data_IF_515130273841
#
_entry.id   IF_515130273841
#
_cell.length_a   1.000
_cell.length_b   1.000
_cell.length_c   1.000
_cell.angle_alpha   90.00
_cell.angle_beta   90.00
_cell.angle_gamma   90.00
#
_symmetry.space_group_name_H-M   'P 1'
#
loop_
_entity.id
_entity.type
_entity.pdbx_description
1 polymer ?
#
# COMPACT_ATOMS: atom_id res chain seq x y z
N UNK A 1 8.54 10.54 46.68
CA UNK A 1 8.16 9.87 45.56
C UNK A 1 9.14 10.28 44.61
N UNK A 2 10.10 9.19 43.72
CA UNK A 2 11.17 9.85 42.59
C UNK A 2 9.83 9.30 41.27
N UNK A 3 9.93 10.10 40.42
CA UNK A 3 9.34 9.69 39.27
C UNK A 3 10.38 9.25 38.60
N UNK A 4 10.31 8.08 37.92
CA UNK A 4 10.97 7.63 37.07
C UNK A 4 10.72 8.49 35.66
N UNK A 5 12.25 8.75 35.14
CA UNK A 5 12.51 9.39 34.05
C UNK A 5 11.97 8.43 32.43
N UNK A 6 11.16 9.26 31.47
CA UNK A 6 11.10 8.13 30.64
C UNK A 6 12.19 7.66 29.86
N UNK A 7 11.50 6.50 29.33
CA UNK A 7 13.08 5.32 29.06
C UNK A 7 13.29 6.88 27.31
N UNK A 8 14.29 6.75 26.92
CA UNK A 8 15.10 7.67 26.01
C UNK A 8 14.40 7.08 24.31
N UNK A 9 13.75 8.07 23.70
CA UNK A 9 13.30 7.23 22.11
C UNK A 9 14.35 6.24 21.60
N UNK A 10 14.32 5.58 20.62
CA UNK A 10 14.97 4.51 20.27
C UNK A 10 16.24 5.50 18.79
N UNK A 11 17.05 5.24 18.98
CA UNK A 11 17.92 5.45 17.68
C UNK A 11 18.33 4.29 16.95
N UNK A 12 18.41 4.64 15.57
CA UNK A 12 18.15 3.27 14.47
C UNK A 12 19.23 4.09 13.43
N UNK A 13 20.25 2.75 13.50
CA UNK A 13 21.08 2.89 12.18
C UNK A 13 21.08 2.17 10.76
N UNK A 14 20.84 2.59 9.78
CA UNK A 14 20.25 1.71 8.53
C UNK A 14 21.69 1.57 7.98
N UNK A 15 21.81 0.56 7.31
CA UNK A 15 23.15 0.10 6.51
C UNK A 15 22.73 -0.50 4.87
N UNK A 16 22.79 0.43 3.95
CA UNK A 16 22.53 0.07 2.85
C UNK A 16 23.65 -0.84 1.97
N UNK A 17 23.43 -1.77 1.69
CA UNK A 17 24.52 -3.26 1.30
C UNK A 17 24.22 -3.18 -0.48
N UNK A 18 25.21 -2.21 -1.16
CA UNK A 18 25.19 -2.15 -2.84
C UNK A 18 26.03 -3.52 -3.22
N UNK A 19 25.39 -3.92 -4.55
CA UNK A 19 26.33 -5.33 -5.38
C UNK A 19 27.09 -4.82 -6.04
N UNK A 20 27.27 -3.37 -5.81
CA UNK A 20 28.52 -2.80 -6.97
C UNK A 20 29.20 -1.92 -6.01
N UNK A 21 30.52 -1.19 -6.69
CA UNK A 21 31.41 -0.72 -6.10
C UNK A 21 30.29 1.38 -5.91
N UNK A 22 30.59 1.43 -4.61
CA UNK A 22 30.10 2.88 -4.10
C UNK A 22 30.36 4.03 -4.68
N UNK A 23 31.88 3.76 -5.25
CA UNK A 23 32.03 5.02 -5.83
C UNK A 23 32.15 6.30 -4.87
N UNK A 24 32.04 7.60 -5.27
CA UNK A 24 32.31 8.76 -4.83
C UNK A 24 30.65 9.23 -3.73
N UNK A 25 30.18 8.43 -3.60
CA UNK A 25 29.06 8.71 -2.50
C UNK A 25 29.51 8.79 -1.33
N UNK A 26 28.75 9.95 -0.63
CA UNK A 26 29.43 10.71 0.68
C UNK A 26 28.19 10.17 1.40
N UNK A 27 28.20 9.24 2.71
CA UNK A 27 26.49 9.45 3.36
C UNK A 27 26.34 10.98 3.54
N UNK A 28 25.10 10.60 3.93
CA UNK A 28 24.00 11.85 4.05
C UNK A 28 24.72 12.23 5.31
N UNK A 29 24.26 13.56 6.03
CA UNK A 29 24.48 14.08 7.64
C UNK A 29 23.44 13.01 8.28
N UNK A 30 23.50 12.37 9.37
CA UNK A 30 22.52 12.08 10.14
C UNK A 30 21.31 12.91 10.58
N UNK A 31 20.16 12.41 10.05
CA UNK A 31 18.74 13.20 10.62
C UNK A 31 18.37 12.79 11.98
N UNK A 32 17.96 14.11 12.78
CA UNK A 32 16.91 13.33 13.74
C UNK A 32 15.15 13.89 13.56
N UNK A 33 14.77 12.95 13.39
CA UNK A 33 13.23 13.16 12.63
C UNK A 33 12.46 12.12 13.76
N UNK A 34 11.60 12.73 13.87
CA UNK A 34 10.33 12.44 15.04
C UNK A 34 8.87 12.53 14.46
N UNK A 35 8.07 11.91 15.31
CA UNK A 35 6.93 12.03 14.66
C UNK A 35 5.98 13.76 15.39
N UNK A 36 6.96 14.32 15.94
CA UNK A 36 6.60 15.54 16.47
C UNK A 36 6.98 16.96 15.54
N UNK A 37 7.59 16.24 14.65
CA UNK A 37 8.33 17.46 13.83
C UNK A 37 7.63 17.17 12.33
N UNK A 38 6.90 15.70 12.29
CA UNK A 38 6.40 14.91 11.31
C UNK A 38 4.79 15.97 11.71
N UNK A 39 4.11 15.93 12.96
CA UNK A 39 3.06 16.53 12.80
C UNK A 39 3.43 18.28 12.76
N UNK A 40 4.16 19.25 13.21
CA UNK A 40 4.26 20.20 12.90
C UNK A 40 4.73 20.68 11.09
N UNK A 41 5.19 19.79 10.31
CA UNK A 41 5.57 19.58 9.43
C UNK A 41 3.97 19.92 8.92
N UNK A 42 3.56 18.82 8.86
CA UNK A 42 1.82 18.70 7.84
C UNK A 42 1.07 20.03 8.62
N UNK A 43 0.94 20.23 9.65
CA UNK A 43 0.29 21.51 10.14
C UNK A 43 0.65 22.68 9.28
N UNK A 44 1.71 22.58 9.11
CA UNK A 44 2.11 24.18 7.88
C UNK A 44 1.34 23.27 7.01
N UNK A 45 1.81 22.08 6.40
CA UNK A 45 1.46 21.77 4.57
C UNK A 45 -0.02 21.95 4.69
N UNK A 46 -0.80 21.73 5.41
CA UNK A 46 -2.30 21.80 6.03
C UNK A 46 -2.97 23.06 5.62
N UNK A 47 -2.36 23.88 6.82
CA UNK A 47 -2.62 25.57 6.25
C UNK A 47 -2.13 26.46 5.36
N UNK A 48 -0.96 25.66 4.49
CA UNK A 48 -0.63 26.43 3.56
C UNK A 48 -1.24 26.57 2.14
N UNK A 49 -2.15 27.47 1.87
CA UNK A 49 -3.06 27.93 0.55
C UNK A 49 -2.39 27.57 -0.57
N UNK A 50 -2.72 27.27 -1.28
CA UNK A 50 -2.06 26.75 -3.10
C UNK A 50 -0.76 27.80 -3.40
N UNK A 51 -1.23 29.48 -2.72
CA UNK A 51 -0.54 30.37 -3.88
C UNK A 51 -0.08 30.84 -2.07
N UNK A 52 0.12 30.13 -0.96
CA UNK A 52 1.24 31.07 0.18
C UNK A 52 2.70 30.53 -0.39
N UNK A 53 3.93 30.98 -0.52
CA UNK A 53 5.11 30.69 -0.49
C UNK A 53 5.54 30.36 0.65
N UNK A 54 6.18 29.06 0.87
CA UNK A 54 6.59 28.56 2.07
C UNK A 54 7.91 28.73 2.13
N UNK A 55 8.56 29.01 2.89
CA UNK A 55 9.55 29.44 3.12
C UNK A 55 10.81 27.93 3.53
N UNK A 56 10.80 27.22 2.49
CA UNK A 56 10.86 25.82 2.81
C UNK A 56 12.54 25.77 3.61
N UNK A 57 13.99 27.01 3.15
CA UNK A 57 14.95 27.27 3.44
C UNK A 57 15.15 27.27 4.71
N UNK A 58 13.93 28.40 5.11
CA UNK A 58 14.09 28.62 6.96
C UNK A 58 13.19 27.54 7.69
N UNK A 59 12.36 26.13 6.84
CA UNK A 59 11.66 25.84 7.73
C UNK A 59 13.00 24.45 7.92
N UNK A 60 13.90 24.11 6.73
CA UNK A 60 14.29 23.12 6.60
C UNK A 60 15.93 23.65 8.03
N UNK A 61 15.84 24.79 8.36
CA UNK A 61 17.10 25.09 9.39
C UNK A 61 16.43 25.40 10.92
N UNK A 62 15.00 25.68 10.81
CA UNK A 62 14.06 25.36 12.12
C UNK A 62 14.08 23.63 12.65
N UNK A 63 13.96 22.94 11.63
CA UNK A 63 13.97 21.03 11.81
C UNK A 63 15.60 20.65 11.69
N UNK A 64 16.43 21.90 11.79
CA UNK A 64 17.98 21.10 12.09
C UNK A 64 18.00 19.91 10.78
N UNK A 65 17.79 20.07 9.71
CA UNK A 65 17.60 18.86 8.54
C UNK A 65 17.77 19.45 6.88
N UNK A 66 18.27 18.73 6.18
CA UNK A 66 18.96 19.06 4.81
C UNK A 66 17.38 19.65 4.10
N UNK A 67 17.51 21.04 3.09
CA UNK A 67 16.15 20.91 2.44
C UNK A 67 16.06 19.73 1.90
N UNK A 68 16.52 19.32 0.60
CA UNK A 68 16.22 17.83 0.31
C UNK A 68 15.16 17.28 0.97
N UNK A 69 16.35 16.56 2.34
CA UNK A 69 15.62 15.36 3.13
C UNK A 69 14.07 16.23 3.65
N UNK A 70 13.67 17.62 3.75
CA UNK A 70 12.55 18.42 4.01
C UNK A 70 11.36 18.29 3.25
N UNK A 71 11.92 18.65 2.06
CA UNK A 71 11.18 18.49 0.65
C UNK A 71 10.85 17.32 0.59
N UNK A 72 11.22 15.84 0.53
CA UNK A 72 11.23 14.71 -0.08
C UNK A 72 10.45 14.09 1.51
N UNK A 73 10.26 14.70 2.60
CA UNK A 73 8.95 14.26 3.82
C UNK A 73 7.66 14.83 3.49
N UNK A 74 7.79 16.20 2.76
CA UNK A 74 6.68 17.01 2.73
C UNK A 74 5.98 16.32 1.01
N UNK A 75 6.51 15.65 0.34
CA UNK A 75 5.78 14.62 -0.78
C UNK A 75 5.85 13.25 -0.22
N UNK A 76 6.30 12.73 0.63
CA UNK A 76 6.04 11.71 1.07
C UNK A 76 4.41 11.85 1.56
N UNK A 77 4.61 12.91 2.96
CA UNK A 77 2.98 13.40 3.43
C UNK A 77 2.22 13.63 2.43
N UNK A 78 2.03 13.97 1.75
CA UNK A 78 0.86 14.16 0.60
C UNK A 78 0.75 12.60 0.06
N UNK A 79 1.82 12.28 -0.78
CA UNK A 79 1.05 11.15 -1.23
C UNK A 79 0.45 9.81 -0.37
N UNK A 80 0.42 9.84 1.07
CA UNK A 80 -0.06 9.05 2.44
C UNK A 80 -1.51 9.28 2.57
N UNK A 81 -1.65 11.01 2.35
CA UNK A 81 -3.15 11.41 2.13
C UNK A 81 -3.94 11.21 0.77
N UNK A 82 -3.18 11.50 -0.11
CA UNK A 82 -3.63 10.97 -1.56
C UNK A 82 -4.26 9.15 -1.60
N UNK A 83 -3.35 8.63 -0.98
CA UNK A 83 -3.63 7.39 -1.42
C UNK A 83 -5.07 6.90 -0.23
N UNK A 84 -4.93 7.56 1.02
CA UNK A 84 -6.04 7.60 1.59
C UNK A 84 -7.22 7.60 1.45
N UNK A 85 -7.21 9.10 0.22
CA UNK A 85 -8.45 9.09 0.12
C UNK A 85 -8.87 8.22 -1.43
N UNK A 86 -7.96 8.13 -2.34
CA UNK A 86 -8.02 6.78 -2.92
C UNK A 86 -9.03 5.59 -2.60
N UNK A 87 -8.17 5.20 -1.23
CA UNK A 87 -9.16 3.94 -0.99
C UNK A 87 -10.34 4.30 -0.47
N UNK A 88 -10.93 5.21 0.25
CA UNK A 88 -12.21 6.03 0.14
C UNK A 88 -12.71 5.70 -1.00
N UNK A 89 -12.49 6.42 -2.07
CA UNK A 89 -13.00 6.46 -3.37
C UNK A 89 -13.34 4.95 -3.36
N UNK A 90 -12.47 3.90 -3.37
CA UNK A 90 -12.48 2.20 -3.95
C UNK A 90 -13.47 1.80 -3.04
N UNK A 91 -13.98 1.45 -1.77
CA UNK A 91 -14.65 1.55 -0.56
C UNK A 91 -16.17 2.10 -1.20
N UNK A 92 -16.36 3.42 -1.42
CA UNK A 92 -17.52 3.77 -2.19
C UNK A 92 -17.95 3.34 -3.21
N UNK A 93 -16.93 3.10 -4.10
CA UNK A 93 -17.34 2.41 -5.60
C UNK A 93 -17.65 1.25 -5.43
N UNK A 94 -17.60 0.73 -4.61
CA UNK A 94 -17.77 -1.16 -4.37
C UNK A 94 -19.09 -0.91 -3.48
N UNK A 95 -19.40 -0.61 -2.68
CA UNK A 95 -20.74 -0.61 -2.00
C UNK A 95 -21.64 -0.12 -2.56
N UNK A 96 -21.61 0.56 -4.27
CA UNK A 96 -22.95 1.05 -4.28
C UNK A 96 -22.96 -0.30 -5.83
N UNK A 97 -23.00 -1.18 -5.80
CA UNK A 97 -22.33 -1.80 -7.28
C UNK A 97 -23.03 -3.66 -6.37
N UNK A 98 -23.60 -3.32 -5.50
CA UNK A 98 -24.17 -5.32 -5.05
C UNK A 98 -25.48 -4.83 -5.27
N UNK A 99 -26.12 -5.03 -6.67
CA UNK A 99 -27.64 -5.63 -6.32
C UNK A 99 -27.26 -7.00 -6.91
N UNK A 100 -25.79 -7.80 -7.08
CA UNK A 100 -26.12 -9.42 -7.00
C UNK A 100 -26.91 -9.89 -5.58
N UNK A 101 -28.19 -10.60 -6.33
CA UNK A 101 -28.86 -11.38 -5.04
C UNK A 101 -27.50 -12.59 -4.64
N UNK A 102 -28.30 -12.48 -2.98
CA UNK A 102 -27.81 -13.16 -2.11
C UNK A 102 -27.86 -14.62 -3.10
N UNK A 103 -26.59 -15.34 -2.65
CA UNK A 103 -26.63 -17.16 -2.68
C UNK A 103 -26.83 -17.72 -1.41
N UNK A 104 -28.39 -18.35 -1.81
CA UNK A 104 -29.34 -18.72 -0.43
C UNK A 104 -28.05 -19.98 0.14
N UNK A 105 -28.66 -20.39 0.89
CA UNK A 105 -27.44 -21.47 1.47
C UNK A 105 -28.78 -22.92 1.97
N UNK A 106 -28.41 -23.73 0.57
CA UNK A 106 -29.33 -24.95 0.75
C UNK A 106 -30.59 -25.38 0.83
N UNK A 107 -31.49 -25.58 -0.09
CA UNK A 107 -32.80 -26.81 0.01
C UNK A 107 -32.86 -27.65 -0.90
N UNK A 108 -33.24 -28.84 -0.81
CA UNK A 108 -33.28 -29.95 -1.58
C UNK A 108 -34.49 -29.58 -2.49
N UNK A 109 -34.68 -30.05 -3.48
CA UNK A 109 -35.74 -30.87 -4.09
C UNK A 109 -35.83 -31.40 -5.40
N UNK A 110 -35.82 -32.55 -5.53
CA UNK A 110 -35.44 -33.18 -6.62
C UNK A 110 -36.83 -32.70 -7.67
N UNK A 111 -36.55 -33.29 -8.99
CA UNK A 111 -37.89 -34.03 -9.91
C UNK A 111 -37.73 -33.44 -11.46
N UNK A 112 -37.46 -34.51 -12.38
CA UNK A 112 -37.72 -35.17 -13.66
C UNK A 112 -37.24 -34.66 -14.84
N UNK A 113 -36.86 -35.94 -15.62
CA UNK A 113 -37.12 -36.21 -16.55
C UNK A 113 -36.38 -35.70 -18.24
N UNK A 114 -35.24 -36.27 -18.91
CA UNK A 114 -35.52 -36.99 -20.04
C UNK A 114 -35.67 -35.92 -21.33
N UNK A 115 -34.54 -36.08 -22.07
CA UNK A 115 -35.48 -36.31 -23.83
C UNK A 115 -34.74 -35.30 -24.66
N UNK A 116 -33.70 -35.77 -26.27
CA UNK A 116 -33.94 -35.33 -27.17
C UNK A 116 -33.11 -34.35 -27.46
N UNK A 117 -32.12 -35.20 -28.10
CA UNK A 117 -31.50 -34.83 -29.15
C UNK A 117 -31.43 -33.93 -30.25
N UNK A 118 -30.47 -33.25 -30.80
CA UNK A 118 -29.50 -32.67 -32.22
C UNK A 118 -28.67 -31.76 -32.60
N UNK A 119 -27.81 -31.41 -32.67
CA UNK A 119 -26.82 -31.59 -34.14
C UNK A 119 -27.27 -30.37 -35.17
N UNK A 120 -25.94 -29.73 -35.55
CA UNK A 120 -25.55 -29.16 -36.07
C UNK A 120 -23.98 -28.41 -36.12
N UNK A 121 -23.13 -28.59 -36.83
CA UNK A 121 -21.79 -27.94 -37.50
C UNK A 121 -21.55 -26.53 -37.15
N UNK A 122 -20.72 -25.64 -37.36
CA UNK A 122 -20.49 -24.39 -37.13
C UNK A 122 -19.49 -24.06 -37.10
N UNK A 123 -18.08 -23.99 -37.62
CA UNK A 123 -16.84 -23.12 -37.09
C UNK A 123 -17.05 -21.59 -36.50
N UNK A 124 -15.98 -21.94 -35.53
CA UNK A 124 -15.28 -19.79 -35.63
C UNK A 124 -15.55 -19.46 -33.98
N UNK A 125 -14.33 -19.67 -33.72
CA UNK A 125 -13.41 -18.99 -32.42
C UNK A 125 -13.40 -18.98 -30.81
N UNK A 126 -12.12 -19.25 -30.42
CA UNK A 126 -12.04 -19.48 -29.53
C UNK A 126 -11.90 -18.24 -28.15
N UNK A 127 -12.29 -18.73 -26.64
CA UNK A 127 -11.27 -18.37 -26.00
C UNK A 127 -11.59 -18.77 -24.23
N UNK A 128 -10.69 -19.55 -24.13
CA UNK A 128 -9.69 -19.91 -23.06
C UNK A 128 -10.82 -20.24 -21.56
N UNK A 129 -11.23 -21.80 -21.26
CA UNK A 129 -11.15 -21.92 -19.97
C UNK A 129 -9.68 -21.68 -19.16
N UNK A 130 -10.11 -21.10 -17.81
CA UNK A 130 -9.13 -21.07 -17.00
C UNK A 130 -8.81 -22.41 -15.74
N UNK A 131 -8.13 -23.70 -16.10
CA UNK A 131 -8.12 -24.78 -15.33
C UNK A 131 -6.35 -24.53 -14.08
N UNK A 132 -6.05 -23.48 -12.97
CA UNK A 132 -5.02 -23.69 -12.29
C UNK A 132 -5.34 -24.70 -11.59
N UNK A 133 -4.52 -25.84 -12.63
CA UNK A 133 -4.28 -27.39 -11.31
C UNK A 133 -3.77 -27.23 -10.35
N UNK A 134 -3.89 -27.71 -9.07
CA UNK A 134 -3.42 -28.00 -7.76
C UNK A 134 -2.87 -28.98 -7.96
N UNK A 135 -2.25 -29.15 -8.31
CA UNK A 135 -0.93 -30.38 -8.26
C UNK A 135 -0.26 -29.61 -6.81
N UNK A 136 -0.12 -30.48 -5.94
CA UNK A 136 0.72 -30.26 -4.72
C UNK A 136 1.19 -31.83 -5.10
N UNK A 137 2.71 -31.42 -4.86
CA UNK A 137 3.66 -32.72 -5.58
C UNK A 137 3.89 -33.56 -4.18
N UNK A 138 4.07 -34.79 -4.06
CA UNK A 138 4.04 -35.92 -2.88
C UNK A 138 5.49 -36.38 -2.89
N UNK A 139 6.02 -36.22 -1.40
CA UNK A 139 7.49 -36.86 -1.74
C UNK A 139 7.15 -38.05 -0.88
N UNK A 140 8.25 -39.33 -1.26
CA UNK A 140 8.18 -40.35 -0.25
C UNK A 140 9.39 -40.20 0.49
N UNK A 141 9.42 -40.50 1.48
CA UNK A 141 10.06 -40.71 2.05
C UNK A 141 11.41 -42.64 2.16
N UNK A 142 12.21 -42.27 2.48
CA UNK A 142 13.67 -43.58 2.06
C UNK A 142 13.83 -43.68 3.37
N UNK A 143 13.63 -45.35 2.92
CA UNK A 143 14.28 -46.71 4.30
C UNK A 143 15.09 -47.40 3.05
#
# INVERSE_FOLDING_TARGET
MSHPEPDPDPSYTVFIRLPFPRGDFVDPPDVEWDAAKDKALWKILSKASKNSDIDWTALATKFEVTLAFLLQQAAWLYEQQLSQVRAQMRKATVSKGSLAPSPVPGSTSETVVEGIKRIGSGSGGLRIQSSLSNRKDTTPNKE
#
